data_IF_354417263432
#
_entry.id   IF_354417263432
#
_cell.length_a   1.000
_cell.length_b   1.000
_cell.length_c   1.000
_cell.angle_alpha   90.00
_cell.angle_beta   90.00
_cell.angle_gamma   90.00
#
_symmetry.space_group_name_H-M   'P 1'
#
loop_
_entity.id
_entity.type
_entity.pdbx_description
1 polymer ?
#
# COMPACT_ATOMS: atom_id res chain seq x y z
N UNK A 1 -55.76 -15.01 -47.29
CA UNK A 1 -54.06 -14.86 -47.28
C UNK A 1 -54.27 -15.66 -45.92
N UNK A 2 -53.59 -17.03 -45.54
CA UNK A 2 -53.02 -17.56 -44.60
C UNK A 2 -51.70 -18.29 -45.19
N UNK A 3 -50.94 -18.26 -44.58
CA UNK A 3 -49.68 -18.89 -44.23
C UNK A 3 -49.12 -19.99 -43.38
N UNK A 4 -48.85 -21.57 -44.31
CA UNK A 4 -48.77 -22.52 -43.44
C UNK A 4 -47.36 -22.69 -42.54
N UNK A 5 -47.62 -23.32 -41.74
CA UNK A 5 -46.56 -23.77 -41.15
C UNK A 5 -45.09 -23.82 -41.27
N UNK A 6 -43.91 -23.43 -41.20
CA UNK A 6 -42.59 -24.21 -41.02
C UNK A 6 -42.30 -24.29 -39.85
N UNK A 7 -42.10 -25.91 -39.77
CA UNK A 7 -41.13 -26.39 -38.59
C UNK A 7 -39.65 -26.15 -38.29
N UNK A 8 -39.74 -25.12 -37.56
CA UNK A 8 -37.76 -24.92 -37.47
C UNK A 8 -37.41 -25.88 -36.88
N UNK A 9 -36.22 -26.72 -37.25
CA UNK A 9 -35.27 -27.50 -37.21
C UNK A 9 -35.09 -27.58 -35.38
N UNK A 10 -35.63 -28.66 -34.73
CA UNK A 10 -34.35 -28.99 -33.20
C UNK A 10 -33.14 -29.30 -33.85
N UNK A 11 -32.35 -27.71 -33.52
CA UNK A 11 -30.97 -28.23 -33.31
C UNK A 11 -30.51 -28.55 -31.88
N UNK A 12 -30.03 -30.22 -32.45
CA UNK A 12 -29.42 -30.39 -31.11
C UNK A 12 -28.12 -29.77 -30.76
N UNK A 13 -28.12 -29.45 -29.26
CA UNK A 13 -27.02 -28.96 -29.00
C UNK A 13 -25.50 -29.50 -28.89
N UNK A 14 -24.83 -29.52 -29.40
CA UNK A 14 -23.22 -29.84 -29.61
C UNK A 14 -22.94 -30.56 -27.74
N UNK A 15 -22.69 -31.92 -27.99
CA UNK A 15 -22.01 -32.11 -26.67
C UNK A 15 -21.04 -30.97 -26.34
N UNK A 16 -20.97 -30.11 -25.43
CA UNK A 16 -20.07 -29.55 -24.74
C UNK A 16 -18.62 -30.16 -24.13
N UNK A 17 -17.86 -30.49 -24.92
CA UNK A 17 -16.73 -31.21 -24.32
C UNK A 17 -15.96 -30.40 -22.91
N UNK A 18 -16.33 -31.16 -22.08
CA UNK A 18 -15.79 -30.32 -20.95
C UNK A 18 -14.46 -30.44 -21.25
N UNK A 19 -13.55 -29.45 -21.33
CA UNK A 19 -11.94 -30.14 -21.05
C UNK A 19 -11.94 -30.26 -19.47
N UNK A 20 -12.04 -31.30 -19.38
CA UNK A 20 -10.85 -31.23 -17.59
C UNK A 20 -9.75 -31.11 -17.81
N UNK A 21 -9.51 -29.72 -16.92
CA UNK A 21 -7.88 -29.65 -16.94
C UNK A 21 -7.44 -30.44 -16.14
N UNK A 22 -7.15 -31.08 -16.68
CA UNK A 22 -6.07 -31.87 -15.89
C UNK A 22 -5.99 -31.31 -14.33
N UNK A 23 -6.56 -32.34 -13.54
CA UNK A 23 -6.19 -32.23 -12.09
C UNK A 23 -4.35 -32.06 -12.14
N UNK A 24 -3.87 -30.97 -11.81
CA UNK A 24 -2.47 -30.85 -11.50
C UNK A 24 -2.38 -31.29 -9.54
N UNK A 25 -1.46 -32.40 -9.60
CA UNK A 25 -1.75 -32.96 -8.35
C UNK A 25 -1.29 -31.96 -7.65
N UNK A 26 -2.27 -31.23 -6.75
CA UNK A 26 -1.53 -30.65 -5.12
C UNK A 26 -0.78 -31.30 -4.46
N UNK A 27 0.37 -31.65 -5.03
CA UNK A 27 1.04 -31.95 -4.38
C UNK A 27 2.18 -31.13 -3.72
N UNK A 28 2.13 -30.72 -1.81
CA UNK A 28 2.81 -30.45 -1.04
C UNK A 28 2.75 -28.53 -1.41
N UNK A 29 1.50 -27.82 -1.29
CA UNK A 29 1.84 -26.80 -0.53
C UNK A 29 1.86 -26.84 0.56
N UNK A 30 2.84 -26.73 1.65
CA UNK A 30 3.73 -26.95 2.56
C UNK A 30 2.32 -26.40 3.72
N UNK A 31 1.42 -26.92 4.15
CA UNK A 31 0.67 -26.64 5.25
C UNK A 31 1.17 -25.85 6.64
N UNK A 32 2.25 -26.70 6.67
CA UNK A 32 2.61 -26.23 8.54
C UNK A 32 2.81 -24.62 8.15
N UNK A 33 3.59 -23.86 6.96
CA UNK A 33 3.88 -22.78 6.94
C UNK A 33 2.43 -21.60 6.86
N UNK A 34 1.40 -22.01 7.01
CA UNK A 34 0.02 -21.98 6.44
C UNK A 34 -0.38 -21.48 8.23
N UNK A 35 -0.41 -22.22 8.92
CA UNK A 35 -0.85 -23.13 10.10
C UNK A 35 0.03 -22.25 11.06
N UNK A 36 1.25 -21.87 10.73
CA UNK A 36 2.38 -21.20 12.03
C UNK A 36 1.82 -19.83 11.64
N UNK A 37 1.68 -19.16 10.18
CA UNK A 37 0.71 -18.01 10.45
C UNK A 37 0.06 -17.50 10.69
N UNK A 38 -1.09 -18.37 10.87
CA UNK A 38 -2.27 -18.37 11.76
C UNK A 38 -2.15 -18.17 12.86
N UNK A 39 -1.54 -19.27 13.49
CA UNK A 39 -1.48 -19.03 15.22
C UNK A 39 -0.37 -17.75 15.53
N UNK A 40 0.55 -17.46 14.14
CA UNK A 40 1.04 -16.26 15.07
C UNK A 40 0.19 -15.52 14.84
N UNK A 41 -0.20 -14.89 13.94
CA UNK A 41 -1.63 -14.08 13.89
C UNK A 41 -2.45 -14.11 15.20
N UNK A 42 -3.18 -15.20 15.56
CA UNK A 42 -3.88 -15.71 16.97
C UNK A 42 -2.67 -14.85 18.29
N UNK A 43 -1.53 -15.11 18.55
CA UNK A 43 -0.92 -14.94 19.50
C UNK A 43 -0.39 -13.06 19.21
N UNK A 44 -0.63 -12.53 18.39
CA UNK A 44 -0.31 -11.48 18.11
C UNK A 44 -2.28 -11.00 18.59
N UNK A 45 -3.20 -11.20 18.64
CA UNK A 45 -4.05 -10.51 18.58
C UNK A 45 -4.67 -10.92 20.28
N UNK A 46 -4.08 -12.10 20.99
CA UNK A 46 -4.31 -12.26 22.33
C UNK A 46 -3.34 -11.08 22.72
N UNK A 47 -2.10 -11.13 22.64
CA UNK A 47 -0.81 -9.87 22.79
C UNK A 47 -1.23 -8.60 22.65
N UNK A 48 -2.55 -7.92 21.99
CA UNK A 48 -2.95 -6.72 22.21
C UNK A 48 -4.53 -6.59 23.00
N UNK A 49 -5.19 -7.69 22.90
CA UNK A 49 -6.24 -8.19 24.32
C UNK A 49 -5.57 -7.83 25.59
N UNK A 50 -4.56 -8.22 25.63
CA UNK A 50 -3.74 -7.96 27.00
C UNK A 50 -2.93 -6.77 27.42
N UNK A 51 -2.91 -6.29 26.08
CA UNK A 51 -2.18 -5.38 26.54
C UNK A 51 -3.63 -3.73 26.77
N UNK A 52 -4.51 -3.94 26.07
CA UNK A 52 -5.79 -3.19 26.28
C UNK A 52 -6.46 -3.47 28.18
N UNK A 53 -6.45 -4.68 28.41
CA UNK A 53 -6.58 -5.30 29.96
C UNK A 53 -5.65 -4.21 30.87
N UNK A 54 -4.44 -4.12 30.54
CA UNK A 54 -3.45 -3.56 31.28
C UNK A 54 -3.49 -2.04 31.45
N UNK A 55 -4.37 -1.51 30.27
CA UNK A 55 -4.38 -0.15 30.82
C UNK A 55 -4.57 1.06 32.05
N UNK A 56 -5.36 0.37 32.81
CA UNK A 56 -6.20 1.08 33.39
C UNK A 56 -4.79 0.91 34.80
N UNK A 57 -3.91 -0.02 34.94
CA UNK A 57 -3.09 -0.11 35.88
C UNK A 57 -2.03 0.63 35.51
N UNK A 58 -1.29 1.24 34.71
CA UNK A 58 -0.19 2.05 33.96
C UNK A 58 -0.40 3.75 34.32
N UNK A 59 0.74 3.99 35.13
CA UNK A 59 1.03 5.24 34.98
C UNK A 59 1.61 6.29 33.92
N UNK A 60 1.90 7.48 33.78
CA UNK A 60 1.57 8.46 32.75
C UNK A 60 3.13 7.88 31.91
N UNK A 61 4.33 7.86 32.24
CA UNK A 61 5.68 7.56 31.58
C UNK A 61 5.27 6.10 31.03
N UNK A 62 4.91 5.16 31.46
CA UNK A 62 4.45 3.87 31.03
C UNK A 62 3.33 4.02 29.45
N UNK A 63 2.44 4.75 29.64
CA UNK A 63 1.73 5.33 28.74
C UNK A 63 2.51 6.10 27.67
N UNK A 64 3.08 6.63 27.53
CA UNK A 64 3.97 7.46 26.71
C UNK A 64 4.95 6.11 26.03
N UNK A 65 5.27 5.75 26.85
CA UNK A 65 6.06 4.33 26.08
C UNK A 65 4.98 3.20 25.39
N UNK A 66 4.78 2.78 25.56
CA UNK A 66 3.33 2.16 25.29
C UNK A 66 2.82 2.74 24.06
N UNK A 67 2.20 3.67 23.83
CA UNK A 67 2.01 4.39 22.74
C UNK A 67 3.12 4.56 21.21
N UNK A 68 4.49 4.58 21.72
CA UNK A 68 5.83 4.39 21.02
C UNK A 68 5.72 3.09 20.42
N UNK A 69 5.31 1.73 21.75
CA UNK A 69 5.61 0.76 20.79
C UNK A 69 4.04 0.33 19.73
N UNK A 70 3.24 0.71 19.91
CA UNK A 70 1.87 0.76 19.48
C UNK A 70 2.65 1.42 17.83
N UNK A 71 2.90 2.50 18.05
CA UNK A 71 3.57 3.58 16.43
C UNK A 71 4.27 2.50 15.95
N UNK A 72 4.73 1.55 16.51
CA UNK A 72 6.28 0.38 15.83
C UNK A 72 5.04 -0.26 14.82
N UNK A 73 4.45 -1.20 15.53
CA UNK A 73 3.61 -2.01 15.22
C UNK A 73 2.47 -1.51 14.41
N UNK A 74 2.17 -0.25 14.40
CA UNK A 74 1.10 0.07 13.19
C UNK A 74 2.56 0.03 11.85
N UNK A 75 3.34 0.60 12.08
CA UNK A 75 4.40 0.35 11.08
C UNK A 75 5.06 -0.62 10.48
N UNK A 76 5.01 -1.23 11.26
CA UNK A 76 5.52 -3.18 11.21
C UNK A 76 4.01 -4.01 10.14
N UNK A 77 2.54 -3.07 10.43
CA UNK A 77 1.68 -3.92 10.16
C UNK A 77 1.43 -3.04 8.72
N UNK A 78 1.43 -2.20 8.80
CA UNK A 78 1.63 -1.39 7.57
C UNK A 78 2.73 -1.98 6.37
N UNK A 79 3.83 -2.52 6.68
CA UNK A 79 4.59 -3.10 6.22
C UNK A 79 4.34 -4.15 5.53
N UNK A 80 3.88 -5.53 6.09
CA UNK A 80 3.32 -6.77 6.30
C UNK A 80 2.32 -6.57 5.44
N UNK A 81 1.34 -5.64 4.98
CA UNK A 81 0.31 -5.29 4.93
C UNK A 81 0.11 -4.68 3.07
N UNK A 82 1.39 -4.01 3.04
CA UNK A 82 1.71 -3.56 1.89
C UNK A 82 2.61 -4.53 0.77
N UNK A 83 3.63 -5.54 1.37
CA UNK A 83 3.86 -7.03 0.78
C UNK A 83 2.97 -7.93 0.58
N UNK A 84 1.96 -8.06 1.16
CA UNK A 84 0.67 -9.01 0.95
C UNK A 84 -0.15 -8.83 -0.52
N UNK A 85 0.04 -7.61 -0.46
CA UNK A 85 -0.86 -6.56 -1.44
C UNK A 85 -0.43 -6.48 -2.65
N UNK A 86 0.95 -6.18 -2.36
CA UNK A 86 2.36 -6.17 -3.60
C UNK A 86 2.01 -7.63 -4.54
N UNK A 87 2.00 -8.81 -3.51
CA UNK A 87 2.35 -9.90 -4.27
C UNK A 87 0.64 -10.30 -4.52
N UNK A 88 0.17 -10.10 -3.80
CA UNK A 88 -1.27 -10.42 -4.34
C UNK A 88 -1.86 -9.76 -5.48
N UNK A 89 -1.12 -8.37 -6.21
CA UNK A 89 -1.42 -7.37 -6.75
C UNK A 89 -0.07 -8.21 -8.54
N UNK A 90 0.85 -8.32 -8.16
CA UNK A 90 2.18 -9.45 -8.58
C UNK A 90 1.33 -10.75 -9.42
N UNK A 91 0.84 -11.39 -8.52
CA UNK A 91 0.45 -12.77 -8.59
C UNK A 91 -1.06 -12.78 -9.87
N UNK A 92 -1.91 -11.78 -9.11
CA UNK A 92 -3.21 -11.88 -9.53
C UNK A 92 -4.32 -10.87 -10.13
N UNK A 93 -3.14 -10.03 -10.14
CA UNK A 93 -3.47 -8.64 -10.85
C UNK A 93 -4.02 -7.38 -10.04
N UNK A 94 -3.98 -6.27 -9.86
CA UNK A 94 -4.17 -5.18 -9.32
C UNK A 94 -5.40 -5.10 -8.67
N UNK A 95 -6.21 -5.75 -10.37
CA UNK A 95 -7.98 -5.27 -9.58
C UNK A 95 -8.44 -6.24 -9.17
N UNK A 96 -7.82 -7.91 -8.72
CA UNK A 96 -8.23 -8.72 -7.78
C UNK A 96 -7.50 -8.28 -6.32
N UNK A 97 -6.43 -7.65 -6.20
CA UNK A 97 -5.67 -7.13 -5.32
C UNK A 97 -6.88 -6.11 -4.31
N UNK A 98 -7.55 -5.27 -5.31
CA UNK A 98 -8.24 -4.14 -4.83
C UNK A 98 -9.53 -5.09 -4.18
N UNK A 99 -9.96 -5.93 -4.84
CA UNK A 99 -11.37 -6.80 -4.99
C UNK A 99 -11.05 -7.20 -3.40
N UNK A 100 -10.46 -8.19 -2.74
CA UNK A 100 -10.20 -8.65 -1.23
C UNK A 100 -9.87 -7.64 -0.77
N UNK A 101 -9.32 -6.28 -1.36
CA UNK A 101 -9.40 -5.27 0.30
C UNK A 101 -10.27 -4.69 0.50
N UNK A 102 -11.22 -4.67 -0.59
CA UNK A 102 -12.86 -3.95 -0.04
C UNK A 102 -13.26 -5.30 0.29
N UNK A 103 -13.55 -6.72 -0.08
CA UNK A 103 -14.62 -7.14 0.02
C UNK A 103 -14.20 -8.21 1.45
N UNK A 104 -12.66 -9.06 1.77
CA UNK A 104 -12.42 -9.08 3.23
C UNK A 104 -11.55 -8.37 3.84
N UNK A 105 -11.05 -7.51 3.88
CA UNK A 105 -10.62 -6.24 4.72
C UNK A 105 -11.51 -5.53 4.70
N UNK A 106 -12.67 -5.81 3.87
CA UNK A 106 -13.87 -4.20 4.11
C UNK A 106 -13.84 -2.69 4.14
N UNK A 107 -12.66 -2.65 3.09
CA UNK A 107 -12.28 -1.15 2.55
C UNK A 107 -12.78 -0.82 1.49
N UNK A 108 -13.53 0.60 1.63
CA UNK A 108 -14.10 1.67 0.27
C UNK A 108 -12.92 0.90 -1.05
N UNK A 109 -14.09 1.17 -1.96
CA UNK A 109 -13.35 1.13 -3.52
C UNK A 109 -12.41 2.11 -3.35
N UNK A 110 -12.55 3.37 -3.09
CA UNK A 110 -11.14 4.26 -3.32
C UNK A 110 -9.94 3.72 -2.36
N UNK A 111 -10.47 3.46 -1.20
CA UNK A 111 -9.24 3.10 -0.16
C UNK A 111 -8.39 1.57 -0.74
N UNK A 112 -9.52 1.09 -1.54
CA UNK A 112 -8.79 -0.10 -1.56
C UNK A 112 -8.03 -0.07 -2.59
N UNK A 113 -8.18 0.90 -3.59
CA UNK A 113 -7.22 1.16 -5.34
C UNK A 113 -6.09 1.53 -4.85
N UNK A 114 -6.49 2.50 -3.82
CA UNK A 114 -5.00 3.92 -3.46
C UNK A 114 -3.83 2.63 -2.72
N UNK A 115 -4.72 1.60 -1.74
CA UNK A 115 -3.78 0.58 -1.41
C UNK A 115 -2.68 -0.26 -2.34
N UNK A 116 -3.39 -0.25 -3.16
CA UNK A 116 -2.75 -1.45 -4.44
C UNK A 116 -1.31 -0.41 -4.88
N UNK A 117 -2.08 0.83 -5.02
CA UNK A 117 -1.28 1.63 -5.58
C UNK A 117 0.27 2.03 -5.08
N UNK A 118 -0.34 2.46 -3.42
CA UNK A 118 0.37 2.62 -2.23
C UNK A 118 1.68 1.29 -1.75
N UNK A 119 1.00 -0.27 -2.39
CA UNK A 119 2.63 -0.85 -2.19
C UNK A 119 2.83 -1.44 -3.37
N UNK A 120 2.67 -0.87 -4.72
CA UNK A 120 3.50 -1.13 -5.76
C UNK A 120 4.24 -0.18 -5.83
N UNK A 121 3.87 1.66 -5.46
CA UNK A 121 4.82 2.36 -4.99
C UNK A 121 6.22 1.90 -4.16
N UNK A 122 5.76 1.54 -2.69
CA UNK A 122 6.53 1.12 -1.90
C UNK A 122 7.63 -0.08 -2.29
N UNK A 123 7.32 -1.01 -3.35
CA UNK A 123 8.34 -1.96 -4.09
C UNK A 123 9.24 -1.78 -4.99
N UNK A 124 8.46 -0.22 -5.28
CA UNK A 124 10.26 0.64 -5.99
C UNK A 124 11.15 0.90 -4.83
N UNK A 125 11.04 1.01 -3.73
CA UNK A 125 11.83 1.52 -2.66
C UNK A 125 12.11 0.49 -1.58
N UNK A 126 12.98 -0.16 -1.67
CA UNK A 126 13.05 -1.14 -0.92
C UNK A 126 13.88 -1.27 0.34
N UNK A 127 14.63 0.27 0.35
CA UNK A 127 14.79 0.32 2.23
C UNK A 127 14.18 0.89 2.78
N UNK A 128 13.04 1.84 1.86
CA UNK A 128 11.86 2.54 2.49
C UNK A 128 10.94 1.43 3.01
N UNK A 129 10.79 0.05 2.15
CA UNK A 129 10.14 -0.67 3.13
C UNK A 129 10.70 -1.59 4.06
N UNK A 130 11.96 -2.00 3.90
CA UNK A 130 12.88 -2.41 5.66
C UNK A 130 12.85 -0.91 6.36
N UNK A 131 12.98 -0.13 6.13
CA UNK A 131 12.59 1.15 7.43
C UNK A 131 11.38 0.78 7.90
N UNK A 132 10.66 0.67 7.64
CA UNK A 132 8.95 0.41 7.67
C UNK A 132 8.81 -0.40 8.57
N UNK A 133 9.19 -1.71 7.79
CA UNK A 133 8.93 -3.34 8.59
C UNK A 133 9.76 -3.12 9.89
N UNK A 134 11.23 -2.58 10.04
CA UNK A 134 11.85 -2.64 11.10
C UNK A 134 10.62 -1.69 12.21
N UNK A 135 9.93 -0.48 11.78
CA UNK A 135 9.40 0.62 12.38
C UNK A 135 9.96 1.41 13.38
N UNK A 136 11.22 1.71 12.05
CA UNK A 136 11.92 3.25 12.05
C UNK A 136 11.33 4.18 11.61
N UNK A 137 10.29 4.10 10.65
CA UNK A 137 9.64 5.08 9.87
C UNK A 137 8.14 4.80 10.05
N UNK A 138 7.29 6.02 10.01
CA UNK A 138 5.78 5.94 10.06
C UNK A 138 5.72 5.51 8.38
N UNK A 139 3.97 5.17 8.34
CA UNK A 139 3.65 4.73 6.86
C UNK A 139 3.16 6.06 6.25
N UNK A 140 3.27 6.89 6.91
CA UNK A 140 3.78 8.18 6.33
C UNK A 140 4.57 8.75 5.59
N UNK A 141 5.96 8.99 6.65
CA UNK A 141 7.19 8.68 5.89
C UNK A 141 7.09 7.72 4.55
N UNK A 142 6.95 6.56 4.69
CA UNK A 142 7.20 5.85 3.56
C UNK A 142 6.56 6.13 2.24
N UNK A 143 5.09 6.39 2.51
CA UNK A 143 4.25 6.90 1.44
C UNK A 143 4.65 8.72 0.41
N UNK A 144 5.12 9.31 1.87
CA UNK A 144 6.05 10.47 1.03
C UNK A 144 7.15 10.44 0.21
N UNK A 145 7.99 9.15 0.75
CA UNK A 145 9.10 8.91 -0.36
C UNK A 145 9.00 7.76 -1.52
N UNK A 146 8.03 7.36 -1.25
CA UNK A 146 7.53 6.34 -2.25
C UNK A 146 7.05 7.36 -3.53
N UNK A 147 5.79 8.43 -2.80
CA UNK A 147 5.43 9.42 -4.03
C UNK A 147 6.42 10.44 -4.33
N UNK A 148 7.67 10.68 -4.27
CA UNK A 148 8.92 11.35 -4.83
C UNK A 148 9.45 10.35 -5.30
N UNK A 149 9.84 9.38 -4.89
CA UNK A 149 10.73 8.13 -6.11
C UNK A 149 9.48 7.99 -7.50
N UNK A 150 7.99 7.72 -7.44
CA UNK A 150 7.05 7.93 -8.60
C UNK A 150 7.61 9.19 -9.30
N UNK A 151 7.61 10.37 -8.46
CA UNK A 151 7.29 11.26 -9.20
C UNK A 151 8.33 12.20 -9.82
N UNK A 152 9.70 11.65 -9.16
CA UNK A 152 11.25 11.76 -9.87
C UNK A 152 11.44 11.29 -11.35
N UNK A 153 12.40 12.58 -11.90
CA UNK A 153 12.59 12.37 -13.60
C UNK A 153 13.77 11.38 -14.07
N UNK A 154 13.19 10.90 -14.39
CA UNK A 154 14.21 9.07 -14.68
C UNK A 154 15.68 9.59 -15.12
N UNK A 155 16.03 10.98 -15.50
CA UNK A 155 17.72 11.91 -14.93
C UNK A 155 18.33 11.86 -13.58
N UNK A 156 17.29 12.11 -12.51
CA UNK A 156 17.29 12.82 -11.66
C UNK A 156 16.18 11.95 -10.25
N UNK A 157 16.73 10.69 -10.16
CA UNK A 157 16.23 9.67 -8.99
C UNK A 157 16.65 10.98 -7.74
N UNK A 158 15.12 10.27 -6.60
CA UNK A 158 15.50 10.65 -5.30
C UNK A 158 16.65 9.95 -4.56
N UNK A 159 17.34 10.73 -3.68
CA UNK A 159 18.07 9.94 -2.84
C UNK A 159 17.14 9.99 -1.62
N UNK A 160 17.13 7.80 -1.90
CA UNK A 160 16.30 7.77 -0.93
C UNK A 160 16.96 7.35 0.44
N UNK A 161 18.74 6.99 0.43
CA UNK A 161 19.61 7.16 1.88
C UNK A 161 19.14 8.78 2.26
N UNK A 162 19.25 9.93 1.73
CA UNK A 162 18.96 11.23 2.57
C UNK A 162 17.65 11.08 3.15
N UNK A 163 16.40 10.90 1.95
CA UNK A 163 15.70 10.99 2.56
C UNK A 163 14.91 10.03 4.08
N UNK A 164 15.64 8.95 3.96
CA UNK A 164 15.25 8.05 4.91
C UNK A 164 15.92 8.73 6.60
N UNK A 165 17.11 9.23 6.18
CA UNK A 165 18.13 9.38 7.60
C UNK A 165 17.22 11.17 7.70
N UNK A 166 16.30 11.88 7.03
CA UNK A 166 15.54 12.92 7.60
C UNK A 166 14.14 12.53 7.83
N UNK A 167 13.55 11.40 7.42
CA UNK A 167 12.29 10.46 8.13
C UNK A 167 12.68 10.13 9.11
N UNK A 168 13.86 9.34 9.80
CA UNK A 168 13.83 8.68 11.05
C UNK A 168 13.81 10.13 12.24
N UNK A 169 14.59 11.44 11.84
CA UNK A 169 15.03 12.46 12.64
C UNK A 169 13.76 13.62 12.94
N UNK A 170 12.45 13.23 12.21
CA UNK A 170 11.86 14.40 11.74
C UNK A 170 10.34 13.99 12.01
N UNK A 171 9.27 14.39 12.37
CA UNK A 171 8.16 14.37 12.17
C UNK A 171 7.20 14.29 11.16
N UNK A 172 6.32 13.32 10.78
CA UNK A 172 5.64 13.14 9.43
C UNK A 172 5.10 14.48 8.43
N UNK A 173 4.50 15.46 9.53
CA UNK A 173 3.98 16.80 9.05
C UNK A 173 5.48 17.33 8.43
N UNK A 174 6.34 18.08 9.21
CA UNK A 174 7.60 18.26 8.62
C UNK A 174 8.56 17.95 7.83
N UNK A 175 8.11 16.52 7.52
CA UNK A 175 9.27 15.46 6.57
C UNK A 175 8.40 15.66 5.16
N UNK A 176 7.60 16.47 5.16
CA UNK A 176 6.95 16.38 3.80
C UNK A 176 7.43 17.91 3.43
N UNK A 177 8.17 19.00 3.86
CA UNK A 177 8.66 19.93 3.84
C UNK A 177 9.93 19.63 2.61
N UNK A 178 10.16 18.73 3.48
CA UNK A 178 12.20 18.13 3.45
C UNK A 178 12.02 17.60 2.24
N UNK A 179 11.13 16.69 1.87
CA UNK A 179 10.90 15.63 0.32
C UNK A 179 10.43 16.86 -0.73
N UNK A 180 9.72 17.85 -0.57
CA UNK A 180 9.60 19.04 -1.55
C UNK A 180 10.41 19.70 -2.28
N UNK A 181 11.67 19.84 -1.28
CA UNK A 181 12.68 20.97 -0.81
C UNK A 181 13.71 19.98 -1.83
N UNK A 182 14.13 18.53 -1.47
CA UNK A 182 14.61 17.69 -2.19
C UNK A 182 14.50 17.68 -3.38
N UNK A 183 13.41 17.53 -4.19
CA UNK A 183 12.54 17.40 -5.50
C UNK A 183 12.74 18.54 -6.11
N UNK A 184 12.50 19.90 -5.12
CA UNK A 184 13.02 21.00 -6.03
C UNK A 184 14.78 20.99 -6.48
N UNK A 185 15.48 20.55 -5.68
CA UNK A 185 17.21 21.10 -5.77
C UNK A 185 17.70 20.20 -6.87
N UNK A 186 16.58 19.10 -7.35
CA UNK A 186 17.15 18.07 -8.14
C UNK A 186 17.18 18.45 -9.40
N UNK A 187 15.57 19.06 -9.32
CA UNK A 187 14.90 19.85 -10.69
C UNK A 187 16.09 20.81 -11.66
N UNK A 188 16.74 21.31 -10.71
CA UNK A 188 17.43 22.62 -11.19
C UNK A 188 17.01 23.68 -10.97
N UNK A 189 17.55 24.79 -10.06
CA UNK A 189 17.15 26.09 -9.53
C UNK A 189 16.35 26.78 -9.79
N UNK A 190 17.00 26.79 -11.74
CA UNK A 190 16.11 28.13 -12.29
C UNK A 190 14.69 28.21 -12.96
N UNK A 191 14.68 26.56 -12.76
CA UNK A 191 12.74 26.93 -13.15
C UNK A 191 11.97 26.64 -11.29
N UNK A 192 12.78 26.52 -10.69
CA UNK A 192 11.91 26.69 -9.17
C UNK A 192 11.76 28.36 -9.17
N UNK A 193 12.74 29.04 -9.44
CA UNK A 193 12.36 30.45 -9.50
C UNK A 193 11.19 31.23 -10.02
N UNK A 194 11.34 30.69 -11.51
CA UNK A 194 10.46 31.24 -12.70
C UNK A 194 9.05 30.72 -11.53
N UNK A 195 9.03 29.38 -11.47
CA UNK A 195 7.69 29.09 -10.97
C UNK A 195 6.95 29.75 -9.37
N UNK A 196 7.58 29.95 -8.17
CA UNK A 196 7.31 30.48 -7.56
C UNK A 196 7.53 32.39 -8.07
N UNK A 197 7.73 32.81 -9.11
CA UNK A 197 7.33 33.76 -9.50
C UNK A 197 6.04 33.66 -10.08
N UNK A 198 5.60 32.97 -11.26
CA UNK A 198 4.04 32.07 -11.48
C UNK A 198 3.36 32.34 -10.78
N UNK A 199 3.73 31.45 -9.70
CA UNK A 199 2.98 31.44 -8.24
C UNK A 199 2.10 32.55 -7.59
N UNK A 200 3.54 33.39 -7.71
CA UNK A 200 2.99 34.86 -6.83
C UNK A 200 2.35 35.69 -7.55
N UNK A 201 2.50 35.75 -9.13
CA UNK A 201 1.76 36.82 -10.03
C UNK A 201 0.62 36.28 -9.85
N UNK A 202 0.18 34.79 -10.13
CA UNK A 202 -0.96 34.42 -9.98
C UNK A 202 -2.29 34.72 -8.86
N UNK A 203 -1.36 34.63 -7.74
CA UNK A 203 -1.82 35.19 -6.17
C UNK A 203 -2.13 36.83 -6.18
N UNK A 204 -1.70 37.55 -7.00
CA UNK A 204 -2.04 39.00 -7.43
C UNK A 204 -3.13 39.04 -8.29
N UNK A 205 -3.42 38.44 -8.99
CA UNK A 205 -4.40 38.29 -9.70
C UNK A 205 -5.58 37.87 -9.37
N UNK A 206 -5.62 37.23 -8.38
CA UNK A 206 -6.67 36.62 -7.48
C UNK A 206 -7.45 37.13 -6.46
N UNK A 207 -6.94 38.66 -6.37
CA UNK A 207 -6.87 39.34 -5.11
C UNK A 207 -7.55 40.78 -5.76
N UNK A 208 -8.22 40.74 -7.29
CA UNK A 208 -8.94 41.99 -7.85
C UNK A 208 -10.32 41.69 -7.87
#
# INVERSE_FOLDING_TARGET
>A
MVFPDRLVGSADPKPITMRVYGERPMADLDLSNFETAAEAAAQIVASFDASLAGLRALGDVHLAEQLHLVGRCESRLAAVKAEKVAALARRDGEARAADVLRNDVKQSKGSAKRQVKEAGQLARVPKVAEALAEGAITPRHARLIAEAAEAAPPGAPIDEAELLAAAVEQPADLFGATVRDHLNERDGGDDLEARRERQRAQRRLSWK
#
